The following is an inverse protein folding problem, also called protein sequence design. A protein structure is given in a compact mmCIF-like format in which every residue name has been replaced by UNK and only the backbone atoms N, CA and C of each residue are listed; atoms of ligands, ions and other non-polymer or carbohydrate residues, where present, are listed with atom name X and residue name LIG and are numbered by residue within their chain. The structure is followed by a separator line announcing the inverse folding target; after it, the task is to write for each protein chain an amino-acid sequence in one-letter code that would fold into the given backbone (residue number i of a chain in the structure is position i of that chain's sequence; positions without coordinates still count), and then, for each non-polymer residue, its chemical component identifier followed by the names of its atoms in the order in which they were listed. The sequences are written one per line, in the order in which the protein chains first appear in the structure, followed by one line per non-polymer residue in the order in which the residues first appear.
data_IF_076021999023
#
_entry.id   IF_076021999023
#
_cell.length_a   1.000
_cell.length_b   1.000
_cell.length_c   1.000
_cell.angle_alpha   90.00
_cell.angle_beta   90.00
_cell.angle_gamma   90.00
#
_symmetry.space_group_name_H-M   'P 1'
#
loop_
_entity.id
_entity.type
_entity.pdbx_description
1 polymer ?
#
# COMPACT_ATOMS: atom_id res chain seq x y z
N UNK A 1 55.27 -28.90 54.04
CA UNK A 1 53.90 -28.79 54.34
C UNK A 1 52.93 -27.16 53.50
N UNK A 2 52.34 -27.65 52.80
CA UNK A 2 50.98 -27.11 51.80
C UNK A 2 51.17 -27.40 50.33
N UNK A 3 50.08 -28.27 49.99
CA UNK A 3 49.23 -28.80 48.84
C UNK A 3 48.95 -27.63 48.61
N UNK A 4 48.87 -27.30 47.18
CA UNK A 4 47.84 -26.78 46.16
C UNK A 4 47.46 -27.27 45.49
N UNK A 5 46.95 -28.40 44.95
CA UNK A 5 46.31 -28.63 43.92
C UNK A 5 45.15 -27.82 43.21
N UNK A 6 45.82 -27.32 42.14
CA UNK A 6 44.59 -26.44 41.34
C UNK A 6 44.49 -27.22 40.06
N UNK A 7 43.96 -27.30 40.01
CA UNK A 7 43.04 -28.28 38.20
C UNK A 7 42.87 -27.10 37.55
N UNK A 8 43.65 -27.19 36.45
CA UNK A 8 43.52 -26.93 34.76
C UNK A 8 42.55 -27.55 34.32
N UNK A 9 41.15 -27.24 34.82
CA UNK A 9 40.02 -28.09 33.68
C UNK A 9 40.27 -26.94 32.03
N UNK A 10 40.68 -28.24 31.15
CA UNK A 10 40.66 -27.31 30.29
C UNK A 10 39.42 -27.49 29.42
N UNK A 11 38.55 -26.35 29.17
CA UNK A 11 37.21 -26.32 29.06
C UNK A 11 37.65 -25.96 27.58
N UNK A 12 38.19 -26.72 26.63
CA UNK A 12 38.12 -27.03 25.37
C UNK A 12 36.62 -26.58 25.08
N UNK A 13 36.57 -25.10 24.46
CA UNK A 13 35.41 -24.99 24.21
C UNK A 13 35.62 -25.57 22.25
N UNK A 14 34.89 -26.32 21.86
CA UNK A 14 34.53 -26.76 20.84
C UNK A 14 33.11 -26.04 20.70
N UNK A 15 33.95 -25.03 19.95
CA UNK A 15 33.28 -24.13 18.84
C UNK A 15 32.75 -25.07 17.38
N UNK A 16 31.68 -25.29 17.84
CA UNK A 16 30.76 -26.14 16.64
C UNK A 16 30.54 -24.99 15.55
N UNK A 17 31.80 -24.60 15.11
CA UNK A 17 30.99 -23.46 13.94
C UNK A 17 29.35 -24.69 13.04
N UNK A 18 28.43 -24.41 14.30
CA UNK A 18 27.18 -24.17 14.12
C UNK A 18 26.74 -23.04 12.42
N UNK A 19 26.74 -23.79 11.69
CA UNK A 19 27.42 -22.91 10.00
C UNK A 19 25.71 -22.02 10.04
N UNK A 20 25.14 -21.03 10.70
CA UNK A 20 24.40 -20.38 10.86
C UNK A 20 23.93 -20.51 9.78
N UNK A 21 22.15 -20.88 9.53
CA UNK A 21 21.71 -21.23 7.96
C UNK A 21 21.23 -19.40 7.98
N UNK A 22 20.45 -19.05 9.70
CA UNK A 22 20.03 -17.87 9.10
C UNK A 22 20.09 -16.63 10.21
N UNK A 23 19.66 -15.84 10.25
CA UNK A 23 20.18 -14.64 11.25
C UNK A 23 19.72 -14.78 12.67
N UNK A 24 18.45 -15.66 12.59
CA UNK A 24 18.01 -15.92 13.81
C UNK A 24 18.30 -16.72 14.72
N UNK A 25 19.04 -17.80 14.13
CA UNK A 25 19.57 -18.37 15.16
C UNK A 25 21.07 -18.17 15.93
N UNK A 26 21.32 -16.90 15.54
CA UNK A 26 22.27 -15.74 16.49
C UNK A 26 21.72 -15.81 17.57
N UNK A 27 20.15 -15.88 17.99
CA UNK A 27 19.67 -15.11 19.10
C UNK A 27 18.99 -16.23 19.52
N UNK A 28 19.82 -17.54 19.20
CA UNK A 28 18.30 -19.02 19.84
C UNK A 28 16.94 -19.57 19.48
N UNK A 29 16.97 -18.71 18.33
CA UNK A 29 15.79 -18.95 17.63
C UNK A 29 16.18 -20.14 16.34
N UNK A 30 15.31 -20.91 15.66
CA UNK A 30 15.36 -21.51 14.87
C UNK A 30 14.51 -20.56 13.67
N UNK A 31 15.28 -21.23 12.31
CA UNK A 31 15.15 -20.34 11.26
C UNK A 31 13.50 -20.70 10.62
N UNK A 32 12.81 -19.92 10.02
CA UNK A 32 11.21 -20.76 9.39
C UNK A 32 11.56 -21.67 8.35
N UNK A 33 10.85 -22.55 8.32
CA UNK A 33 11.17 -23.56 7.37
C UNK A 33 11.08 -23.28 6.08
N UNK A 34 10.02 -22.37 5.58
CA UNK A 34 9.72 -22.46 4.55
C UNK A 34 9.21 -20.62 4.41
N UNK A 35 10.44 -19.89 4.63
CA UNK A 35 10.11 -18.17 4.81
C UNK A 35 9.41 -17.68 3.72
N UNK A 36 8.81 -17.96 2.45
CA UNK A 36 8.13 -17.39 1.02
C UNK A 36 6.74 -17.48 1.89
N UNK A 37 6.41 -18.88 2.47
CA UNK A 37 4.94 -19.02 2.97
C UNK A 37 4.91 -18.51 4.27
N UNK A 38 5.46 -18.72 5.07
CA UNK A 38 5.56 -17.84 6.32
C UNK A 38 4.86 -16.38 6.81
N UNK A 39 3.97 -16.75 7.87
CA UNK A 39 3.09 -15.11 7.96
C UNK A 39 4.12 -14.10 8.66
N UNK A 40 4.48 -13.33 8.39
CA UNK A 40 5.39 -12.15 9.48
C UNK A 40 4.24 -11.91 10.51
N UNK A 41 5.08 -12.21 11.86
CA UNK A 41 3.63 -12.02 12.87
C UNK A 41 4.62 -10.87 14.00
N UNK A 42 5.46 -10.79 13.39
CA UNK A 42 6.51 -9.49 14.31
C UNK A 42 7.62 -9.64 13.58
N UNK A 43 8.21 -7.81 13.54
CA UNK A 43 9.38 -7.24 12.83
C UNK A 43 9.68 -6.16 14.05
N UNK A 44 11.26 -6.48 13.77
CA UNK A 44 12.55 -5.72 14.52
C UNK A 44 13.57 -5.70 14.27
N UNK A 45 14.60 -4.76 14.80
CA UNK A 45 15.89 -4.61 14.20
C UNK A 45 16.91 -5.39 14.07
N UNK A 46 16.42 -6.95 13.96
CA UNK A 46 17.26 -7.78 13.93
C UNK A 46 16.49 -8.52 12.52
N UNK A 47 15.33 -8.45 12.05
CA UNK A 47 14.17 -8.94 11.01
C UNK A 47 12.79 -9.38 11.49
N UNK A 48 12.35 -9.79 10.60
CA UNK A 48 11.08 -10.61 10.43
C UNK A 48 10.76 -11.69 10.95
N UNK A 49 9.83 -12.08 12.02
CA UNK A 49 9.54 -13.03 12.69
C UNK A 49 8.39 -13.50 12.27
N UNK A 50 8.45 -15.18 12.41
CA UNK A 50 6.86 -15.76 11.97
C UNK A 50 6.68 -16.59 12.81
N UNK A 51 5.62 -17.36 13.26
CA UNK A 51 5.40 -18.63 14.15
C UNK A 51 4.97 -19.92 13.43
N UNK A 52 5.96 -20.80 13.88
CA UNK A 52 5.70 -22.25 13.21
C UNK A 52 5.53 -23.59 14.62
N UNK A 53 4.20 -24.14 14.09
CA UNK A 53 4.26 -25.26 15.53
C UNK A 53 4.40 -24.37 17.15
N UNK A 54 3.60 -23.29 17.32
CA UNK A 54 3.42 -22.47 17.98
C UNK A 54 5.00 -21.97 18.65
N UNK A 55 6.30 -21.99 17.96
CA UNK A 55 7.27 -21.57 18.26
C UNK A 55 7.76 -20.37 17.17
N UNK A 56 8.62 -19.41 17.69
CA UNK A 56 8.72 -18.36 16.82
C UNK A 56 10.26 -18.73 15.93
N UNK A 57 10.26 -18.42 14.88
CA UNK A 57 11.18 -18.48 14.15
C UNK A 57 11.18 -17.01 13.01
N UNK A 58 12.95 -17.20 12.93
CA UNK A 58 13.24 -16.11 11.83
C UNK A 58 13.35 -16.16 11.03
N UNK A 59 12.38 -15.32 10.13
CA UNK A 59 12.19 -15.17 8.39
C UNK A 59 13.26 -14.50 7.65
N UNK A 60 13.97 -15.85 7.11
CA UNK A 60 15.35 -15.62 5.82
C UNK A 60 14.95 -15.94 4.68
N UNK A 61 14.87 -15.26 3.87
CA UNK A 61 14.47 -15.93 2.67
C UNK A 61 16.21 -16.34 2.01
N UNK A 62 16.92 -16.27 2.79
CA UNK A 62 18.64 -16.95 2.49
C UNK A 62 18.79 -18.25 2.73
N UNK A 63 17.33 -18.81 3.83
CA UNK A 63 17.76 -20.31 4.32
C UNK A 63 16.83 -21.06 3.80
N UNK A 64 17.27 -22.61 3.25
CA UNK A 64 16.78 -23.52 2.52
C UNK A 64 17.08 -23.15 1.51
N UNK A 65 17.91 -22.69 0.55
CA UNK A 65 17.84 -22.80 -0.51
C UNK A 65 18.76 -23.66 -1.84
N UNK A 66 17.38 -24.68 -2.26
CA UNK A 66 17.89 -25.31 -4.15
C UNK A 66 18.04 -24.34 -4.92
N UNK A 67 18.88 -23.45 -4.57
CA UNK A 67 18.97 -22.13 -5.37
C UNK A 67 19.61 -22.42 -6.83
N UNK A 68 19.44 -23.15 -7.15
CA UNK A 68 19.34 -22.69 -8.80
C UNK A 68 18.22 -23.40 -9.97
N UNK A 69 17.12 -23.73 -9.24
CA UNK A 69 15.70 -24.09 -9.97
C UNK A 69 14.98 -23.02 -10.24
N UNK A 70 15.24 -21.29 -9.64
CA UNK A 70 14.72 -20.43 -10.56
C UNK A 70 15.35 -18.89 -10.98
N UNK A 71 14.89 -18.44 -11.59
CA UNK A 71 15.20 -16.95 -11.97
C UNK A 71 15.71 -16.00 -10.74
N UNK A 72 16.56 -15.13 -11.12
CA UNK A 72 16.97 -14.37 -10.12
C UNK A 72 18.16 -14.92 -8.96
N UNK A 73 19.04 -15.76 -9.74
CA UNK A 73 20.21 -16.81 -8.86
C UNK A 73 20.37 -16.28 -7.12
N UNK A 74 19.13 -16.57 -6.30
CA UNK A 74 18.97 -16.84 -5.21
C UNK A 74 18.48 -15.52 -4.02
N UNK A 75 18.13 -14.42 -4.60
CA UNK A 75 18.32 -12.93 -4.16
C UNK A 75 16.85 -13.13 -3.81
N UNK A 76 15.44 -13.79 -4.40
CA UNK A 76 14.40 -14.31 -3.72
C UNK A 76 14.14 -15.58 -4.21
N UNK A 77 12.79 -16.16 -3.18
CA UNK A 77 12.50 -17.38 -3.42
C UNK A 77 11.45 -17.85 -4.51
N UNK A 78 11.33 -18.85 -4.82
CA UNK A 78 10.78 -19.94 -6.40
C UNK A 78 9.54 -19.28 -6.40
N UNK A 79 8.86 -18.61 -6.96
CA UNK A 79 7.23 -18.85 -7.46
C UNK A 79 6.69 -20.28 -7.28
N UNK A 80 5.38 -20.02 -6.83
CA UNK A 80 5.06 -21.15 -7.15
C UNK A 80 4.19 -21.09 -8.57
N UNK A 81 3.86 -20.05 -8.84
CA UNK A 81 3.21 -20.14 -10.51
C UNK A 81 4.46 -20.02 -11.29
N UNK A 82 4.08 -20.72 -12.80
CA UNK A 82 5.18 -20.33 -14.07
C UNK A 82 4.74 -18.94 -14.78
N UNK A 83 3.90 -17.96 -14.24
CA UNK A 83 3.57 -16.97 -14.99
C UNK A 83 4.42 -15.77 -14.40
N UNK A 84 5.06 -15.26 -15.47
CA UNK A 84 5.90 -14.12 -15.21
C UNK A 84 5.03 -12.90 -15.24
N UNK A 85 4.88 -12.04 -14.06
CA UNK A 85 4.02 -11.14 -14.07
C UNK A 85 5.45 -10.15 -14.40
N UNK A 86 6.42 -10.17 -14.30
CA UNK A 86 7.57 -9.12 -14.94
C UNK A 86 8.94 -9.96 -15.31
N UNK A 87 9.72 -9.18 -16.06
CA UNK A 87 11.22 -9.59 -16.59
C UNK A 87 11.87 -9.11 -16.79
N UNK A 88 12.92 -9.21 -16.44
CA UNK A 88 14.33 -8.15 -17.16
C UNK A 88 15.75 -9.08 -17.45
N UNK A 89 16.81 -8.45 -17.04
CA UNK A 89 18.10 -9.05 -17.70
C UNK A 89 18.44 -10.15 -16.67
N UNK A 90 17.77 -9.78 -15.01
CA UNK A 90 18.01 -10.98 -14.41
C UNK A 90 17.30 -12.21 -14.15
N UNK A 91 16.16 -12.58 -14.67
CA UNK A 91 15.18 -13.20 -15.23
C UNK A 91 14.07 -13.06 -15.53
N UNK A 92 13.01 -14.18 -15.29
CA UNK A 92 11.40 -13.71 -14.64
C UNK A 92 10.85 -13.46 -13.75
N UNK A 93 9.76 -13.04 -13.13
CA UNK A 93 9.40 -12.71 -11.74
C UNK A 93 8.22 -12.97 -11.67
N UNK A 94 7.76 -12.88 -10.39
CA UNK A 94 6.09 -12.90 -9.98
C UNK A 94 6.23 -12.53 -8.79
N UNK A 95 4.91 -11.55 -7.93
CA UNK A 95 4.46 -11.26 -6.89
C UNK A 95 3.80 -12.46 -6.09
N UNK A 96 4.17 -12.96 -5.02
CA UNK A 96 3.09 -13.67 -4.52
C UNK A 96 3.15 -13.42 -2.63
N UNK A 97 1.80 -13.53 -2.24
CA UNK A 97 1.33 -12.97 -1.25
C UNK A 97 1.86 -11.73 -0.43
N UNK A 98 2.38 -10.74 -1.50
CA UNK A 98 3.30 -9.63 -1.82
C UNK A 98 4.50 -9.36 -1.89
N UNK A 99 5.36 -10.44 -1.94
CA UNK A 99 6.76 -10.70 -2.05
C UNK A 99 7.09 -11.29 -3.37
N UNK A 100 8.45 -10.68 -4.03
CA UNK A 100 8.51 -10.97 -5.54
C UNK A 100 9.27 -12.33 -5.30
N UNK A 101 9.39 -13.16 -6.14
CA UNK A 101 9.81 -14.66 -6.09
C UNK A 101 10.23 -14.67 -7.68
N UNK A 102 10.87 -15.67 -8.06
CA UNK A 102 11.82 -15.79 -9.03
C UNK A 102 10.85 -17.01 -9.80
N UNK A 103 10.61 -17.33 -11.33
CA UNK A 103 9.71 -18.34 -11.68
C UNK A 103 10.59 -19.29 -12.01
N UNK A 104 10.15 -20.92 -11.96
CA UNK A 104 10.63 -21.94 -11.79
C UNK A 104 11.59 -22.01 -13.20
N UNK A 105 12.66 -22.86 -13.45
CA UNK A 105 13.78 -22.80 -15.22
C UNK A 105 12.50 -24.04 -15.72
N UNK A 106 11.88 -25.05 -14.61
CA UNK A 106 11.05 -26.19 -14.98
C UNK A 106 9.71 -25.33 -15.54
N UNK A 107 9.36 -24.22 -15.69
CA UNK A 107 7.96 -23.90 -16.38
C UNK A 107 8.49 -23.23 -17.63
N UNK A 108 9.96 -23.52 -18.63
CA UNK A 108 10.18 -23.51 -19.53
C UNK A 108 9.96 -25.33 -20.65
N UNK A 109 9.41 -25.84 -19.87
CA UNK A 109 9.42 -26.98 -20.75
C UNK A 109 7.94 -27.54 -20.17
N UNK A 110 6.79 -27.63 -20.56
CA UNK A 110 5.49 -28.30 -20.25
C UNK A 110 4.91 -28.36 -21.61
N UNK A 111 3.95 -29.31 -21.89
CA UNK A 111 3.73 -29.42 -23.47
C UNK A 111 1.64 -29.10 -22.59
N UNK A 112 1.41 -27.85 -23.76
CA UNK A 112 -0.46 -27.79 -23.85
C UNK A 112 -1.46 -28.79 -24.21
N UNK A 113 -2.06 -29.17 -22.86
CA UNK A 113 -3.36 -29.84 -23.54
C UNK A 113 -4.31 -29.96 -22.36
N UNK A 114 -4.36 -29.75 -20.99
CA UNK A 114 -5.12 -29.35 -20.23
C UNK A 114 -5.19 -28.38 -19.40
N UNK A 115 -4.84 -26.93 -19.82
CA UNK A 115 -5.03 -25.72 -19.08
C UNK A 115 -6.14 -25.09 -19.71
N UNK A 116 -6.90 -24.52 -18.53
CA UNK A 116 -8.29 -24.04 -18.67
C UNK A 116 -8.32 -22.46 -17.98
N UNK A 117 -8.89 -21.65 -18.05
CA UNK A 117 -9.29 -20.24 -17.70
C UNK A 117 -9.32 -21.09 -15.68
N UNK A 118 -8.80 -20.06 -15.13
CA UNK A 118 -8.68 -20.47 -13.33
C UNK A 118 -7.54 -21.23 -12.78
N UNK A 119 -6.50 -21.61 -13.63
CA UNK A 119 -5.39 -22.24 -13.40
C UNK A 119 -5.68 -23.23 -11.77
N UNK A 120 -6.03 -24.08 -12.12
CA UNK A 120 -6.26 -25.48 -10.94
C UNK A 120 -7.24 -24.67 -9.40
N UNK A 121 -7.90 -23.49 -9.83
CA UNK A 121 -8.29 -23.26 -8.66
C UNK A 121 -10.00 -24.03 -8.51
N UNK A 122 -10.12 -24.35 -10.20
CA UNK A 122 -11.86 -24.81 -10.67
C UNK A 122 -11.46 -25.87 -11.77
N UNK A 123 -12.32 -27.25 -12.04
CA UNK A 123 -12.09 -27.75 -12.66
C UNK A 123 -12.15 -26.83 -14.05
N UNK A 124 -11.40 -28.16 -15.06
CA UNK A 124 -11.93 -27.40 -16.63
C UNK A 124 -13.14 -27.98 -16.87
N UNK A 125 -13.84 -26.83 -17.96
CA UNK A 125 -15.30 -27.79 -18.19
C UNK A 125 -15.22 -28.67 -19.00
N UNK A 126 -16.11 -29.25 -19.56
CA UNK A 126 -16.22 -30.60 -20.29
C UNK A 126 -16.74 -29.94 -21.20
N UNK A 127 -17.45 -28.88 -21.66
CA UNK A 127 -18.48 -28.16 -22.34
C UNK A 127 -17.20 -27.16 -22.76
N UNK A 128 -17.19 -26.30 -24.01
CA UNK A 128 -16.85 -25.22 -24.69
C UNK A 128 -17.55 -24.17 -24.55
N UNK A 129 -18.98 -24.00 -23.58
CA UNK A 129 -20.07 -23.18 -23.64
C UNK A 129 -19.36 -22.08 -22.18
N UNK A 130 -19.35 -20.91 -22.66
CA UNK A 130 -19.12 -20.07 -21.73
C UNK A 130 -19.92 -19.40 -21.86
N UNK A 131 -20.59 -19.40 -19.79
CA UNK A 131 -21.67 -18.65 -19.24
C UNK A 131 -21.26 -17.20 -18.95
N UNK A 132 -19.75 -17.07 -18.43
CA UNK A 132 -19.57 -15.73 -18.01
C UNK A 132 -17.84 -15.93 -18.35
N UNK A 133 -17.61 -14.50 -18.67
CA UNK A 133 -15.98 -14.02 -18.63
C UNK A 133 -15.67 -13.18 -18.09
N UNK A 134 -14.41 -13.11 -17.52
CA UNK A 134 -13.22 -11.69 -16.81
C UNK A 134 -11.84 -11.68 -17.14
N UNK A 135 -11.71 -11.05 -16.41
CA UNK A 135 -9.91 -10.73 -16.13
C UNK A 135 -9.28 -12.11 -16.17
N UNK A 136 -9.72 -12.83 -15.44
CA UNK A 136 -9.01 -14.63 -15.17
C UNK A 136 -9.53 -15.53 -16.43
N UNK A 137 -10.46 -15.12 -17.37
CA UNK A 137 -10.66 -15.93 -18.30
C UNK A 137 -11.88 -16.14 -18.60
N UNK A 138 -12.50 -17.43 -19.11
CA UNK A 138 -13.79 -17.95 -19.85
C UNK A 138 -13.95 -19.01 -19.09
N UNK A 139 -15.03 -18.79 -18.46
CA UNK A 139 -15.87 -19.73 -17.86
C UNK A 139 -17.03 -20.23 -17.93
N UNK A 140 -17.62 -21.45 -17.36
CA UNK A 140 -18.59 -22.28 -17.75
C UNK A 140 -18.96 -22.74 -16.07
N UNK A 141 -20.11 -23.07 -16.19
CA UNK A 141 -21.27 -23.49 -15.40
C UNK A 141 -21.49 -25.33 -15.48
N UNK A 142 -21.54 -26.13 -15.26
CA UNK A 142 -21.69 -27.60 -15.05
C UNK A 142 -21.64 -28.15 -13.83
N UNK A 143 -22.51 -28.84 -14.13
CA UNK A 143 -23.36 -29.67 -12.90
C UNK A 143 -23.27 -28.91 -11.84
N UNK A 144 -23.80 -27.75 -11.57
CA UNK A 144 -23.89 -27.49 -10.23
C UNK A 144 -22.47 -26.27 -9.47
N UNK A 145 -21.38 -27.02 -10.35
CA UNK A 145 -19.97 -25.68 -10.06
C UNK A 145 -20.03 -24.93 -11.25
N UNK A 146 -19.07 -24.19 -11.02
CA UNK A 146 -17.84 -23.44 -11.62
C UNK A 146 -16.77 -24.14 -12.13
N UNK A 147 -16.65 -23.65 -13.31
CA UNK A 147 -15.45 -24.70 -14.32
C UNK A 147 -14.86 -23.79 -15.41
N UNK A 148 -13.40 -23.81 -16.03
CA UNK A 148 -12.37 -23.32 -16.49
C UNK A 148 -12.80 -23.71 -17.92
N UNK A 149 -13.20 -22.33 -18.75
CA UNK A 149 -13.07 -22.98 -20.03
C UNK A 149 -11.84 -23.57 -20.68
N UNK A 150 -11.99 -24.57 -21.35
CA UNK A 150 -10.42 -24.94 -21.57
C UNK A 150 -9.81 -23.62 -23.03
N UNK A 151 -8.23 -23.86 -22.97
CA UNK A 151 -7.99 -22.78 -24.01
C UNK A 151 -7.90 -23.33 -25.19
N UNK A 152 -8.20 -24.39 -25.07
CA UNK A 152 -8.41 -24.86 -26.98
C UNK A 152 -9.70 -25.00 -27.37
N UNK A 153 -10.89 -24.01 -26.81
CA UNK A 153 -12.21 -24.07 -27.33
C UNK A 153 -12.03 -22.49 -28.15
N UNK A 154 -12.84 -22.60 -29.72
CA UNK A 154 -12.98 -21.71 -30.27
C UNK A 154 -13.48 -20.57 -29.89
N UNK A 155 -13.17 -19.44 -29.93
CA UNK A 155 -13.75 -17.81 -29.25
C UNK A 155 -14.57 -17.83 -30.33
N UNK A 156 -16.15 -17.59 -30.18
CA UNK A 156 -16.98 -17.00 -31.23
C UNK A 156 -17.19 -15.41 -31.02
N UNK A 157 -17.16 -15.29 -32.46
CA UNK A 157 -16.61 -13.60 -33.00
C UNK A 157 -18.41 -12.90 -32.05
N UNK A 158 -18.75 -12.02 -32.15
CA UNK A 158 -19.86 -11.26 -32.15
C UNK A 158 -19.49 -10.33 -32.94
N UNK A 159 -20.18 -10.36 -33.76
CA UNK A 159 -20.78 -9.39 -35.01
C UNK A 159 -21.31 -8.05 -34.43
N UNK A 160 -20.95 -7.02 -33.99
CA UNK A 160 -22.37 -5.96 -33.76
C UNK A 160 -23.05 -5.80 -35.02
N UNK A 161 -24.44 -6.35 -34.11
CA UNK A 161 -25.52 -6.13 -34.39
C UNK A 161 -26.37 -5.27 -32.95
N UNK A 162 -26.17 -3.67 -33.85
CA UNK A 162 -27.48 -2.51 -32.89
C UNK A 162 -28.44 -3.23 -32.50
N UNK A 163 -29.14 -3.44 -31.60
CA UNK A 163 -30.25 -3.32 -31.32
C UNK A 163 -30.49 -2.20 -30.03
N UNK A 164 -31.65 -1.46 -30.58
CA UNK A 164 -32.66 -0.54 -29.36
C UNK A 164 -33.15 -1.45 -28.79
N UNK A 165 -33.51 -1.05 -27.28
CA UNK A 165 -34.68 -1.49 -26.92
C UNK A 165 -34.55 -0.52 -25.86
N UNK A 166 -35.52 -0.30 -25.39
CA UNK A 166 -36.50 0.92 -24.25
C UNK A 166 -36.06 0.29 -22.94
N UNK A 167 -35.23 1.42 -22.11
CA UNK A 167 -35.18 1.34 -20.78
C UNK A 167 -36.59 1.20 -19.64
N UNK A 168 -36.58 0.39 -19.25
CA UNK A 168 -37.48 0.67 -18.05
C UNK A 168 -36.88 0.32 -16.69
N UNK A 169 -37.16 1.73 -15.98
CA UNK A 169 -36.25 1.27 -14.63
C UNK A 169 -35.85 0.24 -13.22
N UNK A 170 -34.81 0.00 -13.66
CA UNK A 170 -35.29 -1.11 -11.89
C UNK A 170 -33.84 -0.75 -10.98
N UNK A 171 -33.50 -0.59 -9.91
CA UNK A 171 -32.43 -0.10 -9.39
C UNK A 171 -31.66 -1.37 -9.37
N UNK A 172 -30.67 -1.83 -9.43
CA UNK A 172 -29.82 -2.99 -8.80
C UNK A 172 -28.74 -2.54 -7.66
N UNK A 173 -28.59 -3.00 -6.80
CA UNK A 173 -27.65 -2.96 -5.49
C UNK A 173 -26.06 -3.41 -5.06
N UNK A 174 -25.35 -2.81 -4.71
CA UNK A 174 -24.01 -2.50 -5.07
C UNK A 174 -23.67 -3.74 -4.80
N UNK A 175 -22.80 -5.06 -5.20
CA UNK A 175 -22.46 -5.94 -4.33
C UNK A 175 -20.85 -5.74 -3.57
N UNK A 176 -20.90 -5.85 -2.61
CA UNK A 176 -19.89 -5.08 -1.39
C UNK A 176 -18.93 -6.08 -1.46
N UNK A 177 -17.56 -6.25 -1.42
CA UNK A 177 -16.41 -7.05 -0.81
C UNK A 177 -16.52 -6.88 0.47
N UNK A 178 -15.54 -7.57 1.01
CA UNK A 178 -15.32 -7.94 2.60
C UNK A 178 -14.51 -6.82 3.38
N UNK A 179 -14.42 -5.49 2.62
CA UNK A 179 -13.99 -4.45 3.20
C UNK A 179 -14.88 -2.97 3.27
N UNK A 180 -16.48 -3.23 2.86
CA UNK A 180 -17.65 -2.55 2.69
C UNK A 180 -17.31 -1.25 1.46
N UNK A 181 -16.50 -1.37 1.02
CA UNK A 181 -15.69 -0.58 0.05
C UNK A 181 -16.21 -1.32 -1.51
N UNK A 182 -17.06 -0.47 -2.15
CA UNK A 182 -17.11 -1.06 -3.60
C UNK A 182 -16.34 -1.42 -4.29
N UNK A 183 -16.33 -1.99 -5.43
CA UNK A 183 -15.10 -1.70 -6.24
C UNK A 183 -15.58 -0.70 -7.54
N UNK A 184 -17.49 -0.81 -7.77
CA UNK A 184 -17.47 0.69 -8.84
C UNK A 184 -18.23 1.47 -7.98
N UNK A 185 -17.53 2.38 -7.00
CA UNK A 185 -18.51 3.42 -6.49
C UNK A 185 -19.05 4.06 -7.23
N UNK A 186 -20.64 4.21 -6.80
CA UNK A 186 -21.48 4.44 -7.18
C UNK A 186 -21.37 6.11 -7.74
N UNK A 187 -22.21 7.08 -8.55
CA UNK A 187 -21.58 8.03 -8.84
C UNK A 187 -22.64 9.42 -7.73
N UNK A 188 -22.21 10.47 -7.85
CA UNK A 188 -22.67 11.59 -6.67
C UNK A 188 -22.14 13.04 -7.17
N UNK A 189 -23.15 13.78 -7.35
CA UNK A 189 -23.13 15.28 -7.15
C UNK A 189 -22.72 15.81 -6.44
N UNK A 190 -22.07 17.16 -6.20
CA UNK A 190 -21.07 17.65 -5.12
C UNK A 190 -20.58 18.90 -5.82
N UNK A 191 -19.88 19.61 -4.81
CA UNK A 191 -18.94 20.79 -4.92
C UNK A 191 -17.50 20.62 -6.36
N UNK A 192 -17.24 21.38 -7.36
CA UNK A 192 -16.20 21.73 -7.72
C UNK A 192 -15.23 21.70 -7.09
N UNK A 193 -13.78 21.27 -7.31
CA UNK A 193 -12.61 21.66 -6.64
C UNK A 193 -11.62 21.18 -7.40
N UNK A 194 -10.33 22.02 -7.37
CA UNK A 194 -8.95 21.82 -8.06
C UNK A 194 -8.48 20.72 -6.97
N UNK A 195 -7.40 20.03 -7.86
CA UNK A 195 -6.32 19.75 -6.90
C UNK A 195 -4.51 20.03 -7.18
N UNK A 196 -3.93 19.96 -6.41
CA UNK A 196 -2.55 19.78 -6.63
C UNK A 196 -1.84 18.37 -5.42
N UNK A 197 -0.24 18.70 -5.44
CA UNK A 197 0.12 17.45 -4.97
C UNK A 197 1.33 17.90 -4.47
N UNK A 198 1.47 17.40 -2.95
CA UNK A 198 2.37 18.46 -1.94
C UNK A 198 3.29 17.27 -0.96
N UNK A 199 4.54 17.18 -0.59
CA UNK A 199 4.69 16.40 0.33
C UNK A 199 6.34 17.44 1.23
N UNK A 200 6.01 18.43 2.39
CA UNK A 200 6.70 19.19 3.22
C UNK A 200 7.34 18.48 4.18
N UNK A 201 7.37 17.67 4.61
CA UNK A 201 7.43 16.93 5.53
C UNK A 201 6.93 17.79 7.35
N UNK A 202 6.46 18.89 7.08
CA UNK A 202 5.98 20.11 7.66
C UNK A 202 4.90 19.19 9.29
N UNK A 203 5.07 19.71 10.33
CA UNK A 203 4.12 19.53 11.49
C UNK A 203 2.30 20.03 10.48
N UNK A 204 0.94 19.30 9.96
CA UNK A 204 0.54 19.64 9.63
C UNK A 204 -0.76 20.65 10.62
N UNK A 205 -1.35 21.55 9.96
CA UNK A 205 -2.18 22.56 10.77
C UNK A 205 -3.29 21.76 11.78
N UNK A 206 -3.44 20.72 11.42
CA UNK A 206 -4.73 20.24 12.29
C UNK A 206 -4.22 19.33 12.85
N UNK A 207 -2.93 19.35 13.99
CA UNK A 207 -1.96 18.72 14.61
C UNK A 207 -2.22 19.66 15.84
N UNK A 208 -2.52 20.94 15.95
CA UNK A 208 -2.50 21.88 16.71
C UNK A 208 -4.05 22.19 17.57
N UNK A 209 -3.93 21.39 18.99
CA UNK A 209 -5.38 21.60 19.74
C UNK A 209 -5.82 22.79 19.59
N UNK A 210 -5.74 23.88 19.34
CA UNK A 210 -6.37 24.92 19.50
C UNK A 210 -7.21 24.80 17.73
N UNK A 211 -6.49 24.30 16.38
CA UNK A 211 -7.20 24.19 15.41
C UNK A 211 -8.50 23.31 15.16
N UNK A 212 -8.10 21.74 15.80
CA UNK A 212 -8.96 20.89 15.63
C UNK A 212 -10.52 21.13 16.96
N UNK A 213 -10.18 21.85 17.87
CA UNK A 213 -10.57 22.10 18.89
C UNK A 213 -11.84 23.86 18.67
N UNK A 214 -11.37 24.27 17.47
CA UNK A 214 -12.19 25.77 16.94
C UNK A 214 -12.92 24.68 15.47
N UNK A 215 -11.94 23.23 15.24
CA UNK A 215 -13.04 22.73 14.00
C UNK A 215 -14.17 22.15 14.67
N UNK A 216 -14.12 21.76 15.84
CA UNK A 216 -15.46 20.96 16.26
C UNK A 216 -14.77 19.41 16.18
N UNK A 217 -13.62 19.14 16.31
CA UNK A 217 -12.66 17.28 15.98
C UNK A 217 -12.20 17.14 18.04
N UNK A 218 -12.55 16.13 18.09
CA UNK A 218 -12.13 14.81 18.96
C UNK A 218 -10.80 14.66 18.59
N UNK A 219 -9.67 14.80 19.55
CA UNK A 219 -7.84 15.09 19.04
C UNK A 219 -7.54 15.56 18.36
N UNK A 220 -6.39 15.20 18.01
CA UNK A 220 -5.79 16.22 16.82
C UNK A 220 -5.05 15.45 16.08
N UNK A 221 -4.61 15.56 14.49
CA UNK A 221 -3.88 15.10 13.66
C UNK A 221 -2.48 14.65 14.33
N UNK A 222 -2.51 13.17 14.79
CA UNK A 222 -1.08 12.58 14.87
C UNK A 222 0.15 13.31 14.26
N UNK A 223 1.03 13.62 14.88
CA UNK A 223 2.48 14.46 14.66
C UNK A 223 3.20 13.52 15.25
N UNK A 224 4.57 13.32 14.48
CA UNK A 224 5.57 12.28 14.88
C UNK A 224 6.98 13.00 14.60
N UNK A 225 8.07 12.41 15.31
CA UNK A 225 8.93 12.83 15.92
C UNK A 225 10.16 12.78 14.19
N UNK A 226 11.18 13.08 14.51
CA UNK A 226 12.24 13.08 13.51
C UNK A 226 12.00 11.54 12.41
N UNK A 227 11.75 10.87 13.05
CA UNK A 227 12.24 9.20 12.34
C UNK A 227 10.59 9.05 11.48
N UNK A 228 9.46 9.73 11.91
CA UNK A 228 8.23 9.92 10.87
C UNK A 228 7.23 8.93 11.55
N UNK A 229 7.76 8.19 12.79
CA UNK A 229 6.65 7.05 12.97
C UNK A 229 6.56 6.69 14.76
N UNK A 230 7.58 7.63 15.68
CA UNK A 230 7.55 7.46 16.81
C UNK A 230 6.24 8.36 17.38
N UNK A 231 4.91 8.49 17.45
CA UNK A 231 4.04 9.50 17.80
C UNK A 231 4.57 10.46 19.10
N UNK A 232 4.32 12.28 18.26
CA UNK A 232 4.38 13.29 19.39
C UNK A 232 3.57 12.88 20.29
N UNK A 233 3.73 12.86 21.68
CA UNK A 233 2.46 12.92 22.44
C UNK A 233 2.07 14.45 23.38
N UNK A 234 3.51 15.09 23.64
CA UNK A 234 3.45 16.13 24.80
C UNK A 234 2.84 17.20 23.54
N UNK A 235 1.90 16.99 23.53
CA UNK A 235 1.06 18.37 22.71
C UNK A 235 0.60 19.61 23.53
N UNK A 236 1.03 19.25 24.97
CA UNK A 236 1.18 20.78 25.61
C UNK A 236 2.55 21.65 25.78
N UNK A 237 3.39 20.99 25.02
CA UNK A 237 4.29 21.52 24.90
C UNK A 237 5.53 21.87 23.37
N UNK A 238 4.15 21.16 22.11
CA UNK A 238 4.38 21.43 21.04
C UNK A 238 4.47 22.82 20.61
N UNK A 239 4.10 24.08 20.79
CA UNK A 239 4.84 25.19 20.83
C UNK A 239 6.47 25.48 21.04
N UNK A 240 6.46 24.81 21.99
CA UNK A 240 8.26 25.10 22.13
C UNK A 240 9.42 24.40 21.38
N UNK A 241 8.23 22.79 21.30
CA UNK A 241 9.11 21.68 20.64
C UNK A 241 9.51 22.23 19.04
N UNK A 242 7.78 22.47 18.43
CA UNK A 242 7.68 23.50 17.35
C UNK A 242 7.87 22.32 16.07
N UNK A 243 7.03 22.56 15.10
CA UNK A 243 7.31 22.19 13.71
C UNK A 243 8.88 21.84 12.72
N UNK A 244 9.39 21.01 11.96
CA UNK A 244 10.70 21.10 11.70
C UNK A 244 10.64 21.92 10.60
N UNK A 245 9.60 22.26 10.50
CA UNK A 245 9.32 23.91 9.36
C UNK A 245 9.58 25.14 9.79
N UNK A 246 9.39 25.12 10.94
CA UNK A 246 10.51 26.44 11.75
C UNK A 246 11.46 26.56 13.01
N UNK A 247 12.06 25.39 12.43
CA UNK A 247 13.36 24.65 13.29
C UNK A 247 13.01 23.97 14.52
N UNK A 248 11.91 23.83 14.36
CA UNK A 248 12.01 22.30 15.55
C UNK A 248 11.76 20.72 15.27
N UNK A 249 11.35 20.21 16.26
CA UNK A 249 11.43 18.85 15.59
C UNK A 249 10.39 18.07 15.48
N UNK A 250 9.37 18.28 15.74
CA UNK A 250 8.20 17.50 15.13
C UNK A 250 7.59 17.50 13.85
N UNK A 251 7.10 16.33 13.33
CA UNK A 251 6.81 16.22 11.55
C UNK A 251 5.52 15.53 11.14
N UNK A 252 5.24 15.58 10.10
CA UNK A 252 4.25 14.48 9.60
C UNK A 252 4.56 13.18 9.39
N UNK A 253 3.92 12.12 10.08
CA UNK A 253 4.10 11.03 10.27
C UNK A 253 3.93 10.06 8.66
N UNK A 254 4.55 9.14 8.60
CA UNK A 254 5.30 8.41 7.54
C UNK A 254 3.79 7.77 7.22
N UNK A 255 2.95 7.22 7.71
CA UNK A 255 1.71 6.79 7.81
C UNK A 255 0.46 7.57 6.80
N UNK A 256 0.69 9.04 6.90
CA UNK A 256 -0.04 9.88 6.85
C UNK A 256 0.14 9.69 4.94
N UNK A 257 0.25 8.65 4.17
CA UNK A 257 0.50 8.75 2.71
C UNK A 257 -1.20 8.56 2.44
N UNK A 258 -0.77 8.58 1.40
CA UNK A 258 -1.79 7.50 0.35
C UNK A 258 -1.93 6.30 -0.31
N UNK A 259 -2.80 5.64 -0.56
CA UNK A 259 -2.94 4.21 -0.83
C UNK A 259 -4.11 3.97 -1.43
N UNK A 260 -3.93 3.23 -2.47
CA UNK A 260 -5.48 2.24 -3.59
C UNK A 260 -5.62 0.83 -2.45
N UNK A 261 -7.07 1.62 -2.54
CA UNK A 261 -7.84 0.17 -1.73
C UNK A 261 -8.09 -0.76 -2.78
N UNK A 262 -8.46 -0.63 -4.05
CA UNK A 262 -8.62 -1.46 -5.27
C UNK A 262 -8.88 -0.43 -6.42
N UNK A 263 -8.43 -0.61 -7.70
CA UNK A 263 -8.78 0.54 -8.93
C UNK A 263 -9.19 1.17 -9.00
N UNK A 264 -10.38 1.51 -8.26
CA UNK A 264 -11.22 2.91 -8.54
C UNK A 264 -10.93 3.77 -7.14
N UNK A 265 -11.01 2.84 -6.54
CA UNK A 265 -10.89 3.46 -4.84
C UNK A 265 -9.31 4.12 -4.28
N UNK A 266 -9.65 5.11 -3.41
CA UNK A 266 -7.80 5.37 -3.07
C UNK A 266 -8.41 6.49 -1.58
N UNK A 267 -7.75 5.87 -0.66
CA UNK A 267 -7.70 6.85 0.69
C UNK A 267 -6.36 7.58 1.26
N UNK A 268 -6.24 8.47 1.48
CA UNK A 268 -5.28 9.38 1.60
C UNK A 268 -5.56 10.92 2.81
N UNK A 269 -4.77 11.81 2.05
CA UNK A 269 -4.79 12.86 3.82
C UNK A 269 -4.57 14.42 2.16
N UNK A 270 -5.06 15.44 2.48
CA UNK A 270 -5.52 16.40 2.13
C UNK A 270 -4.67 17.67 3.28
N UNK A 271 -4.44 19.07 2.41
CA UNK A 271 -3.93 20.06 3.11
C UNK A 271 -5.50 20.69 1.93
N UNK A 272 -6.58 21.76 2.87
CA UNK A 272 -7.74 22.09 2.50
C UNK A 272 -8.32 22.97 3.18
N UNK A 273 -9.03 24.06 2.33
CA UNK A 273 -9.94 24.97 3.31
C UNK A 273 -10.86 24.19 4.04
N UNK A 274 -11.18 23.22 4.03
CA UNK A 274 -11.99 22.34 4.47
C UNK A 274 -11.96 22.24 6.29
N UNK A 275 -12.58 22.02 7.05
CA UNK A 275 -12.59 21.94 8.58
C UNK A 275 -11.51 20.52 9.05
N UNK A 276 -10.81 21.13 9.74
CA UNK A 276 -9.76 19.79 10.14
C UNK A 276 -10.57 18.80 10.72
N UNK A 277 -10.02 17.65 10.36
CA UNK A 277 -10.08 16.16 10.90
C UNK A 277 -11.38 15.69 9.80
N UNK A 278 -11.99 16.70 8.66
CA UNK A 278 -13.24 16.44 7.73
C UNK A 278 -12.77 15.57 6.69
N UNK A 279 -13.62 14.41 6.49
CA UNK A 279 -13.66 13.66 5.21
C UNK A 279 -14.23 13.88 4.35
N UNK A 280 -13.80 14.46 3.09
CA UNK A 280 -14.36 14.63 1.57
C UNK A 280 -13.77 13.35 1.04
N UNK A 281 -15.39 12.67 -0.10
CA UNK A 281 -15.09 12.13 -1.03
C UNK A 281 -14.86 12.91 -2.58
N UNK A 282 -13.70 12.77 -3.00
CA UNK A 282 -13.61 12.85 -4.36
C UNK A 282 -13.50 12.23 -5.30
N UNK A 283 -14.33 12.82 -6.54
CA UNK A 283 -14.45 12.21 -7.78
C UNK A 283 -13.25 12.98 -8.57
N UNK A 284 -12.35 12.18 -9.28
CA UNK A 284 -11.90 12.92 -10.54
C UNK A 284 -12.73 13.56 -11.88
N UNK A 285 -12.48 14.19 -12.18
CA UNK A 285 -13.55 14.99 -13.36
C UNK A 285 -12.66 15.34 -14.91
N UNK A 286 -11.16 14.74 -14.78
CA UNK A 286 -10.19 15.22 -15.76
C UNK A 286 -8.95 14.79 -15.00
N UNK A 287 -8.36 14.31 -16.48
CA UNK A 287 -6.94 13.57 -16.41
C UNK A 287 -6.99 12.06 -16.34
N UNK A 288 -5.87 11.00 -16.66
CA UNK A 288 -5.77 9.99 -16.42
C UNK A 288 -6.17 9.21 -15.33
N UNK A 289 -6.89 9.63 -14.32
CA UNK A 289 -7.57 9.30 -12.78
C UNK A 289 -9.17 9.72 -13.27
N UNK A 290 -9.51 10.16 -14.06
CA UNK A 290 -10.97 10.60 -14.51
C UNK A 290 -11.72 9.69 -14.21
N UNK A 291 -12.81 9.69 -13.12
CA UNK A 291 -13.98 8.41 -12.78
C UNK A 291 -13.24 8.31 -11.70
N UNK A 292 -12.34 7.93 -11.44
CA UNK A 292 -11.80 7.03 -9.89
C UNK A 292 -11.96 8.13 -8.76
N UNK A 293 -12.43 7.35 -7.51
CA UNK A 293 -12.67 8.37 -6.10
C UNK A 293 -11.54 8.34 -5.22
N UNK A 294 -11.42 9.47 -4.54
CA UNK A 294 -10.78 8.97 -3.32
C UNK A 294 -11.04 9.24 -2.15
N UNK A 295 -10.91 9.21 -1.02
CA UNK A 295 -11.32 9.82 0.10
C UNK A 295 -10.62 10.14 0.97
N UNK A 296 -10.12 11.33 1.32
CA UNK A 296 -9.54 12.56 2.25
C UNK A 296 -9.92 12.67 3.19
N UNK A 297 -8.87 13.01 4.17
CA UNK A 297 -9.07 13.40 5.43
C UNK A 297 -8.29 15.12 5.13
N UNK A 298 -8.73 15.75 5.68
CA UNK A 298 -7.72 17.70 5.73
C UNK A 298 -7.49 17.53 6.87
N UNK A 299 -5.89 17.16 7.18
CA UNK A 299 -5.03 17.17 8.00
C UNK A 299 -4.28 18.54 7.81
N UNK A 300 -4.60 19.33 6.85
CA UNK A 300 -3.43 20.48 6.80
C UNK A 300 -4.53 21.94 6.32
N UNK A 301 -3.85 22.82 6.56
CA UNK A 301 -4.35 24.22 6.00
C UNK A 301 -3.27 24.75 4.78
N UNK A 302 -3.60 25.21 3.60
CA UNK A 302 -2.68 25.62 2.39
C UNK A 302 -3.16 27.32 2.58
N UNK A 303 -2.38 28.12 2.87
CA UNK A 303 -2.40 29.54 3.07
C UNK A 303 -2.49 30.20 1.39
N UNK A 304 -2.41 29.27 0.79
CA UNK A 304 -2.24 30.05 -0.55
C UNK A 304 -3.11 29.31 -1.74
N UNK A 305 -4.12 28.12 -1.49
CA UNK A 305 -5.26 27.40 -1.68
C UNK A 305 -6.43 28.28 -1.74
N UNK A 306 -6.87 28.21 -3.16
CA UNK A 306 -7.77 29.39 -3.74
C UNK A 306 -9.53 28.23 -3.27
N UNK A 307 -10.64 28.91 -3.17
CA UNK A 307 -11.83 28.61 -2.63
C UNK A 307 -12.01 26.89 -3.22
N UNK A 308 -12.29 25.34 -2.48
CA UNK A 308 -12.17 24.19 -2.90
C UNK A 308 -11.20 23.79 -3.32
N UNK A 309 -10.06 23.97 -3.12
CA UNK A 309 -9.00 22.90 -3.57
C UNK A 309 -7.92 22.25 -2.42
N UNK A 310 -7.79 21.12 -2.75
CA UNK A 310 -7.15 19.80 -2.29
C UNK A 310 -5.95 19.52 -2.66
N UNK A 311 -4.62 20.01 -1.97
CA UNK A 311 -3.02 19.69 -1.92
C UNK A 311 -3.09 18.57 -1.40
N UNK A 312 -2.74 17.28 -2.72
CA UNK A 312 -3.03 15.69 -2.55
C UNK A 312 -1.54 15.78 -1.46
N UNK A 313 -1.47 15.14 -0.06
CA UNK A 313 -0.06 14.53 0.61
C UNK A 313 0.41 13.40 -0.16
N UNK A 314 1.41 13.33 -1.22
CA UNK A 314 2.70 12.29 -1.81
C UNK A 314 3.46 12.96 -1.63
N UNK A 315 4.59 11.81 -1.35
CA UNK A 315 5.93 11.55 -1.37
C UNK A 315 5.90 12.12 -2.65
N UNK A 316 7.28 13.24 -2.72
CA UNK A 316 7.69 13.48 -3.82
C UNK A 316 6.88 14.41 -4.92
N UNK A 317 5.86 14.80 -4.38
CA UNK A 317 4.63 15.35 -4.96
C UNK A 317 5.56 17.14 -5.02
N UNK A 318 6.43 17.36 -3.95
CA UNK A 318 6.89 18.70 -4.59
C UNK A 318 6.79 19.05 -2.97
N UNK A 319 7.71 20.26 -2.11
CA UNK A 319 7.68 20.75 -0.66
C UNK A 319 7.06 22.04 -1.33
N UNK A 320 6.85 22.63 -2.12
CA UNK A 320 5.94 23.76 -2.25
C UNK A 320 7.00 25.20 -1.37
N UNK A 321 5.65 26.17 -0.65
CA UNK A 321 6.14 27.56 0.23
C UNK A 321 7.75 26.91 1.09
N UNK A 322 7.56 25.92 1.76
CA UNK A 322 8.02 25.07 2.90
C UNK A 322 8.74 23.71 2.78
N UNK A 323 10.35 23.59 3.07
CA UNK A 323 11.12 22.12 3.37
C UNK A 323 11.21 21.98 4.38
N UNK A 324 10.54 21.08 5.15
CA UNK A 324 10.41 20.11 6.41
C UNK A 324 11.46 19.11 6.34
N UNK A 325 11.45 18.49 4.86
CA UNK A 325 12.21 16.81 4.48
C UNK A 325 13.44 16.98 4.70
N UNK A 326 14.15 18.72 4.57
CA UNK A 326 15.70 18.53 4.38
C UNK A 326 16.36 18.27 5.97
N UNK A 327 15.24 19.22 6.75
CA UNK A 327 15.55 18.55 8.46
C UNK A 327 15.19 17.82 8.70
N UNK A 328 14.15 16.58 8.04
CA UNK A 328 13.89 15.28 8.62
C UNK A 328 14.59 14.48 8.60
N UNK A 329 15.00 13.90 6.96
CA UNK A 329 15.57 12.84 6.48
C UNK A 329 17.35 13.62 6.24
N UNK A 330 17.35 14.63 6.23
CA UNK A 330 18.69 15.21 5.22
C UNK A 330 18.83 15.60 4.17
N UNK A 331 19.48 16.18 3.86
CA UNK A 331 20.09 17.16 2.01
C UNK A 331 20.59 15.95 1.40
N UNK A 332 20.77 14.59 1.81
CA UNK A 332 21.10 13.65 0.60
C UNK A 332 19.99 13.00 0.13
N UNK A 333 18.84 12.95 -0.22
CA UNK A 333 17.64 12.75 -0.56
C UNK A 333 17.18 13.72 -2.17
N UNK A 334 17.17 13.02 -3.45
CA UNK A 334 16.74 13.66 -4.25
C UNK A 334 14.84 13.66 -4.72
N UNK A 335 14.46 15.18 -4.17
CA UNK A 335 12.80 15.10 -3.78
C UNK A 335 12.57 15.37 -5.20
N UNK A 336 12.76 15.86 -6.30
CA UNK A 336 12.90 16.35 -7.58
C UNK A 336 12.83 18.21 -7.41
N UNK A 337 11.76 18.86 -8.35
CA UNK A 337 11.12 19.86 -8.42
C UNK A 337 10.86 20.78 -7.19
N UNK A 338 11.13 21.80 -6.44
CA UNK A 338 10.71 22.39 -5.66
C UNK A 338 8.55 22.55 -5.44
N UNK A 339 8.30 22.72 -6.69
CA UNK A 339 7.02 22.44 -7.19
C UNK A 339 6.64 21.27 -8.11
N UNK A 340 5.37 20.03 -7.43
CA UNK A 340 5.26 19.13 -8.18
C UNK A 340 6.29 18.22 -8.50
N UNK A 341 7.74 17.80 -7.98
CA UNK A 341 8.52 17.23 -7.44
C UNK A 341 9.14 16.57 -8.54
N UNK A 342 9.39 15.16 -8.35
CA UNK A 342 10.15 13.87 -8.80
C UNK A 342 8.71 14.13 -10.66
N UNK A 343 9.70 13.38 -11.45
CA UNK A 343 8.66 13.10 -12.66
C UNK A 343 8.67 11.54 -12.90
N UNK A 344 9.28 11.08 -12.59
CA UNK A 344 9.18 9.50 -12.72
C UNK A 344 9.03 8.88 -11.87
N UNK A 345 8.56 7.19 -11.57
CA UNK A 345 8.40 6.26 -10.89
C UNK A 345 9.92 6.14 -10.66
N UNK A 346 10.67 5.66 -11.22
CA UNK A 346 12.33 5.37 -10.83
C UNK A 346 12.70 6.54 -9.99
N UNK A 347 12.49 7.43 -9.85
CA UNK A 347 12.75 8.67 -8.70
C UNK A 347 12.35 8.27 -7.51
N UNK A 348 11.71 7.59 -6.99
CA UNK A 348 11.11 7.10 -5.78
C UNK A 348 12.25 6.35 -5.56
N UNK A 349 13.09 5.82 -6.07
CA UNK A 349 13.83 5.09 -5.35
C UNK A 349 15.22 5.93 -4.83
N UNK A 350 15.07 7.57 -5.09
CA UNK A 350 15.50 8.35 -4.41
C UNK A 350 15.73 8.95 -3.08
N UNK A 351 13.77 8.77 -2.82
CA UNK A 351 13.43 8.84 -1.69
C UNK A 351 13.42 7.86 -0.24
N UNK A 352 13.55 8.56 1.15
CA UNK A 352 13.53 7.69 2.10
C UNK A 352 12.27 6.36 1.46
N UNK A 353 13.18 4.90 2.42
CA UNK A 353 12.84 3.95 2.06
C UNK A 353 11.04 4.19 2.65
N UNK A 354 10.65 4.76 3.65
CA UNK A 354 9.40 4.82 4.13
C UNK A 354 8.22 5.65 3.52
N UNK A 355 9.27 6.40 2.74
CA UNK A 355 7.90 6.83 1.83
C UNK A 355 7.89 6.71 0.27
N UNK A 356 8.47 5.64 0.16
CA UNK A 356 8.57 4.67 -1.67
C UNK A 356 6.83 4.51 -1.66
N UNK A 357 5.99 3.74 -0.79
CA UNK A 357 4.93 3.57 -1.43
C UNK A 357 4.18 4.25 -1.66
N UNK A 358 3.96 5.54 -0.89
CA UNK A 358 3.13 6.74 -1.44
C UNK A 358 3.65 7.61 -2.28
N UNK A 359 4.58 7.22 -2.59
CA UNK A 359 5.71 7.67 -3.87
C UNK A 359 5.40 7.35 -5.02
N UNK A 360 5.24 5.75 -4.83
CA UNK A 360 4.83 4.78 -6.07
C UNK A 360 3.14 4.60 -6.57
N UNK A 361 2.74 5.19 -5.17
CA UNK A 361 1.28 5.32 -5.72
C UNK A 361 0.97 6.45 -6.90
N UNK A 362 1.37 7.44 -7.08
CA UNK A 362 1.43 8.70 -7.73
C UNK A 362 1.46 8.51 -9.23
N UNK A 363 1.82 7.68 -9.37
CA UNK A 363 2.39 6.84 -10.94
C UNK A 363 1.61 5.17 -10.89
N UNK A 364 1.34 4.79 -10.12
CA UNK A 364 0.33 3.89 -10.01
C UNK A 364 -0.81 4.14 -10.40
N UNK A 365 -1.38 4.49 -8.92
CA UNK A 365 -3.05 4.40 -8.81
C UNK A 365 -3.33 5.77 -9.63
N UNK A 366 -2.04 6.59 -9.10
CA UNK A 366 -2.80 8.05 -9.94
C UNK A 366 -2.11 8.41 -10.83
N UNK A 367 -1.79 7.67 -11.51
CA UNK A 367 -1.98 7.94 -12.97
C UNK A 367 -0.61 9.16 -13.27
N UNK A 368 0.10 9.56 -12.49
CA UNK A 368 0.69 10.69 -12.45
C UNK A 368 0.21 11.61 -12.93
N UNK A 369 -1.56 12.03 -12.70
CA UNK A 369 -2.32 12.83 -13.35
C UNK A 369 -1.83 14.22 -12.90
N UNK A 370 -1.62 15.22 -13.69
CA UNK A 370 -1.55 16.60 -13.32
C UNK A 370 -2.03 17.22 -12.64
N UNK A 371 -2.45 17.67 -11.88
CA UNK A 371 -3.98 18.83 -11.08
C UNK A 371 -5.17 18.28 -11.35
N UNK A 372 -5.56 16.99 -11.31
CA UNK A 372 -6.93 16.40 -11.92
C UNK A 372 -8.02 17.44 -11.29
N UNK A 373 -9.08 18.03 -11.94
CA UNK A 373 -10.35 18.91 -11.50
C UNK A 373 -11.34 17.14 -10.58
N UNK A 374 -11.78 17.68 -9.53
CA UNK A 374 -13.09 17.23 -8.65
C UNK A 374 -14.13 17.44 -8.84
N UNK A 375 -14.98 17.21 -8.08
CA UNK A 375 -15.99 16.91 -7.94
C UNK A 375 -15.88 16.38 -6.43
N UNK A 376 -16.40 16.99 -5.34
CA UNK A 376 -16.51 16.68 -3.82
C UNK A 376 -17.56 16.47 -3.11
N UNK A 377 -17.68 15.96 -1.92
CA UNK A 377 -19.11 15.82 -1.02
C UNK A 377 -18.10 15.41 0.30
N UNK A 378 -18.96 16.29 1.44
CA UNK A 378 -18.92 15.80 2.65
C UNK A 378 -19.28 14.30 2.94
N UNK A 379 -18.42 13.52 3.48
CA UNK A 379 -18.83 12.46 4.24
C UNK A 379 -18.18 11.84 5.27
N UNK A 380 -18.75 10.79 6.38
CA UNK A 380 -18.33 10.74 7.21
C UNK A 380 -16.42 9.88 6.91
N UNK A 381 -15.81 9.89 7.92
CA UNK A 381 -14.40 9.76 7.80
C UNK A 381 -14.72 8.09 7.78
N UNK A 382 -14.33 7.24 7.27
CA UNK A 382 -13.27 5.94 7.48
C UNK A 382 -12.65 5.51 8.15
N UNK A 383 -12.70 4.91 9.45
CA UNK A 383 -11.76 4.07 10.24
C UNK A 383 -10.58 4.20 10.02
N UNK A 384 -10.37 3.59 8.96
CA UNK A 384 -8.63 3.58 7.95
C UNK A 384 -8.03 4.83 7.76
N UNK A 385 -8.63 6.00 7.77
CA UNK A 385 -7.60 7.24 8.17
C UNK A 385 -8.39 7.82 9.67
N UNK A 386 -8.87 7.68 10.21
CA UNK A 386 -8.96 8.26 11.54
C UNK A 386 -8.35 7.59 12.77
N UNK A 387 -8.29 6.20 12.21
CA UNK A 387 -7.09 5.38 13.17
C UNK A 387 -6.24 5.67 13.36
N UNK A 388 -5.38 6.31 12.03
CA UNK A 388 -4.21 6.84 11.48
C UNK A 388 -3.91 7.94 12.34
N UNK A 389 -4.56 8.82 11.67
CA UNK A 389 -4.04 10.68 12.77
C UNK A 389 -5.16 10.40 13.69
N UNK A 390 -6.30 10.03 14.52
CA UNK A 390 -6.34 9.71 15.80
C UNK A 390 -7.22 11.36 16.25
N UNK A 391 -7.57 12.16 14.94
CA UNK A 391 -8.46 13.27 14.73
C UNK A 391 -9.90 12.95 14.17
N UNK A 392 -10.98 13.04 14.94
CA UNK A 392 -12.40 12.62 14.15
C UNK A 392 -13.43 13.99 14.66
N UNK A 393 -14.30 14.17 13.42
CA UNK A 393 -14.98 15.07 13.45
C UNK A 393 -16.09 15.04 14.58
N UNK A 394 -16.63 15.89 15.62
CA UNK A 394 -17.74 15.76 16.35
C UNK A 394 -18.87 15.57 15.89
N UNK A 395 -19.56 15.87 14.81
CA UNK A 395 -20.52 15.80 13.79
C UNK A 395 -20.10 14.56 13.13
N UNK A 396 -18.75 13.80 12.87
CA UNK A 396 -18.65 12.88 12.12
C UNK A 396 -19.99 11.76 11.63
N UNK A 397 -20.08 11.25 12.68
CA UNK A 397 -21.56 9.88 13.27
C UNK A 397 -22.72 10.32 12.27
N UNK A 398 -22.84 11.86 12.43
CA UNK A 398 -24.09 12.29 11.42
C UNK A 398 -23.63 12.33 10.36
N UNK A 399 -22.76 12.08 9.45
CA UNK A 399 -22.54 12.66 8.47
C UNK A 399 -22.69 11.21 7.63
N UNK A 400 -23.35 11.60 6.14
CA UNK A 400 -23.53 10.27 5.62
C UNK A 400 -22.55 9.24 5.33
N UNK A 401 -22.54 8.02 5.07
CA UNK A 401 -21.50 7.33 4.87
C UNK A 401 -20.87 7.53 3.60
N UNK A 402 -19.82 7.07 2.80
CA UNK A 402 -19.41 7.31 1.44
C UNK A 402 -19.67 6.38 0.53
N UNK A 403 -20.11 5.08 1.29
CA UNK A 403 -20.44 3.51 0.57
C UNK A 403 -22.03 3.50 1.26
#
# INVERSE_FOLDING_TARGET
MRLAITSCIALASAVVKVSAGCWAQSQGYKCCDNPGSTKVEFSDGSGQWGIQNGDWCGIDYSYNQNQSDCTGNGNYPCCNTCTATYTDGEGKWAIENGNWCGIKNSCGNQPQNNQCTGNGAYQCCNSCTTTYTDNDGRWGYENGDWCGIKYSCPQQQQTTARRTTTTTTKQSQPTTNTSGVPLNPPDFSGQTGKTTRYWDCCLASCSWQENTKKAGASGVVRSCSKDGMTPFTDLSNLWRVKSGCEGGSVYMCNDQQPWAVNDNVAYGFVASHEKCCTCQRLKFTSGPVAGKQMIVQTTNTGGDLSSNHFDIQMPGGGFGIFDGCTSQFGGGHNWGERYGGIKSASECANLPSVLKQGCEWRFNWFKNADNPNVVFERVQCPKELTDITGCVPNDDSSVKKAW
#
